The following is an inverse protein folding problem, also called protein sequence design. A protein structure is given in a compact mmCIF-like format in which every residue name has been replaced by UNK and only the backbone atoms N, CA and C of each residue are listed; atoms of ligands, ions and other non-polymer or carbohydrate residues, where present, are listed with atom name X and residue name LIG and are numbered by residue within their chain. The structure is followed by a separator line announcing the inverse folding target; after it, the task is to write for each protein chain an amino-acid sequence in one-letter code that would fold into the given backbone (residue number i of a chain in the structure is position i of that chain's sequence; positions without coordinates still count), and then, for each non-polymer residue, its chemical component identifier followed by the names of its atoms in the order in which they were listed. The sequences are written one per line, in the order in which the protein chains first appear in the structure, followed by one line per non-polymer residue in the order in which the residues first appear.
data_IF_812319680630
#
_entry.id   IF_812319680630
#
_cell.length_a   1.000
_cell.length_b   1.000
_cell.length_c   1.000
_cell.angle_alpha   90.00
_cell.angle_beta   90.00
_cell.angle_gamma   90.00
#
_symmetry.space_group_name_H-M   'P 1'
#
loop_
_entity.id
_entity.type
_entity.pdbx_description
1 polymer ?
#
# COMPACT_ATOMS: atom_id res chain seq x y z
N UNK A 1 38.81 -18.36 68.76
CA UNK A 1 38.83 -17.27 67.18
C UNK A 1 39.18 -17.75 65.49
N UNK A 2 38.13 -18.61 65.29
CA UNK A 2 37.15 -18.31 65.24
C UNK A 2 36.57 -17.61 64.17
N UNK A 3 36.75 -17.75 62.99
CA UNK A 3 36.50 -16.86 61.49
C UNK A 3 34.67 -16.49 61.48
N UNK A 4 34.32 -15.12 61.21
CA UNK A 4 33.64 -14.58 61.07
C UNK A 4 32.86 -15.05 59.54
N UNK A 5 31.61 -15.67 59.12
CA UNK A 5 31.28 -16.01 57.85
C UNK A 5 30.04 -15.05 57.92
N UNK A 6 29.66 -13.88 58.50
CA UNK A 6 28.63 -13.61 57.82
C UNK A 6 28.61 -11.90 57.93
N UNK A 7 29.49 -11.60 56.56
CA UNK A 7 29.10 -10.27 56.16
C UNK A 7 28.35 -9.86 55.12
N UNK A 8 27.02 -9.57 55.05
CA UNK A 8 26.75 -9.20 53.86
C UNK A 8 27.37 -8.80 53.11
N UNK A 9 28.43 -8.82 51.78
CA UNK A 9 28.10 -7.48 51.11
C UNK A 9 27.56 -7.45 49.94
N UNK A 10 26.73 -6.07 49.62
CA UNK A 10 25.95 -5.73 49.30
C UNK A 10 26.87 -5.86 47.83
N UNK A 11 25.87 -6.75 47.06
CA UNK A 11 26.11 -7.17 45.67
C UNK A 11 25.75 -6.07 44.81
N UNK A 12 26.85 -5.10 44.11
CA UNK A 12 26.17 -3.74 43.54
C UNK A 12 25.48 -4.32 42.54
N UNK A 13 24.05 -3.89 42.25
CA UNK A 13 22.94 -4.01 41.02
C UNK A 13 23.94 -4.24 39.93
N UNK A 14 23.75 -5.32 38.93
CA UNK A 14 24.30 -5.70 37.69
C UNK A 14 23.01 -5.00 37.21
N UNK A 15 23.55 -3.37 36.59
CA UNK A 15 22.76 -2.91 35.60
C UNK A 15 22.36 -3.75 34.62
N UNK A 16 20.92 -3.76 34.22
CA UNK A 16 20.57 -4.95 32.57
C UNK A 16 21.46 -3.96 31.72
N UNK A 17 22.51 -4.43 31.05
CA UNK A 17 22.82 -3.73 29.64
C UNK A 17 21.72 -3.62 28.69
N UNK A 18 22.44 -1.93 28.79
CA UNK A 18 21.21 -1.58 27.76
C UNK A 18 21.82 -1.96 26.36
N UNK A 19 21.66 -3.01 25.99
CA UNK A 19 21.40 -3.65 24.50
C UNK A 19 20.81 -3.31 23.91
N UNK A 20 21.20 -2.15 22.52
CA UNK A 20 20.96 -1.96 21.58
C UNK A 20 19.33 -2.47 21.19
N UNK A 21 18.26 -1.75 21.41
CA UNK A 21 16.86 -1.98 20.69
C UNK A 21 16.94 -1.31 19.23
N UNK A 22 17.78 -2.73 18.94
CA UNK A 22 17.84 -3.04 17.39
C UNK A 22 16.15 -2.30 16.64
N UNK A 23 15.81 -1.68 16.31
CA UNK A 23 14.07 -1.19 15.71
C UNK A 23 13.82 -2.16 15.21
N UNK A 24 12.49 -2.42 14.55
CA UNK A 24 12.33 -3.33 13.69
C UNK A 24 12.82 -3.47 12.26
N UNK A 25 13.23 -4.48 12.33
CA UNK A 25 13.91 -4.53 10.83
C UNK A 25 13.13 -4.63 9.55
N UNK A 26 13.02 -3.27 9.36
CA UNK A 26 12.30 -3.05 7.87
C UNK A 26 13.17 -3.57 6.56
N UNK A 27 14.27 -3.78 7.13
CA UNK A 27 15.58 -4.07 5.88
C UNK A 27 14.56 -5.86 4.85
N UNK A 28 13.89 -6.49 5.53
CA UNK A 28 13.43 -7.43 4.80
C UNK A 28 12.56 -7.33 3.38
N UNK A 29 11.68 -6.32 3.41
CA UNK A 29 10.85 -5.79 2.48
C UNK A 29 12.10 -5.47 1.19
N UNK A 30 12.79 -4.24 1.28
CA UNK A 30 13.55 -3.80 0.45
C UNK A 30 14.72 -4.94 -0.25
N UNK A 31 15.20 -6.10 0.43
CA UNK A 31 16.19 -6.99 -0.14
C UNK A 31 15.39 -7.93 -0.89
N UNK A 32 13.96 -8.18 -0.69
CA UNK A 32 12.85 -9.27 -1.51
C UNK A 32 12.55 -8.38 -2.70
N UNK A 33 12.14 -7.04 -2.89
CA UNK A 33 11.98 -6.25 -3.45
C UNK A 33 12.94 -5.51 -4.45
N UNK A 34 14.69 -5.66 -4.26
CA UNK A 34 15.61 -5.34 -5.01
C UNK A 34 16.36 -6.35 -5.96
N UNK A 35 15.60 -7.37 -5.30
CA UNK A 35 16.14 -8.37 -6.53
C UNK A 35 15.42 -8.47 -7.54
N UNK A 36 14.57 -8.53 -8.00
CA UNK A 36 13.74 -7.98 -9.01
C UNK A 36 13.42 -6.60 -9.92
N UNK A 37 14.89 -6.24 -10.04
CA UNK A 37 15.01 -5.33 -11.20
C UNK A 37 16.07 -5.55 -11.98
N UNK A 38 15.85 -5.90 -13.37
CA UNK A 38 16.22 -6.33 -14.48
C UNK A 38 16.44 -4.24 -15.49
N UNK A 39 17.74 -4.13 -16.41
CA UNK A 39 17.37 -3.06 -16.96
C UNK A 39 16.15 -2.94 -18.22
N UNK A 40 15.52 -3.88 -18.39
CA UNK A 40 14.25 -3.67 -19.28
C UNK A 40 13.32 -3.13 -18.64
N UNK A 41 13.06 -3.87 -17.09
CA UNK A 41 11.97 -3.38 -16.33
C UNK A 41 12.06 -2.10 -15.96
N UNK A 42 12.73 -1.54 -16.10
CA UNK A 42 13.11 0.09 -15.33
C UNK A 42 12.18 1.15 -16.88
N UNK A 43 12.77 0.51 -17.91
CA UNK A 43 11.91 1.05 -19.75
C UNK A 43 10.95 1.04 -19.21
N UNK A 44 10.10 -0.36 -19.10
CA UNK A 44 8.47 -0.65 -19.10
C UNK A 44 8.03 0.21 -17.78
N UNK A 45 8.64 0.40 -16.63
CA UNK A 45 8.36 1.43 -15.75
C UNK A 45 8.43 2.59 -15.83
N UNK A 46 9.27 3.31 -16.47
CA UNK A 46 8.90 4.33 -16.84
C UNK A 46 7.84 5.06 -18.05
N UNK A 47 7.44 3.99 -19.26
CA UNK A 47 6.50 4.23 -19.63
C UNK A 47 5.24 4.02 -19.26
N UNK A 48 5.13 2.73 -18.40
CA UNK A 48 3.62 2.47 -17.54
C UNK A 48 3.41 4.19 -16.62
N UNK A 49 4.50 4.55 -15.99
CA UNK A 49 4.54 5.70 -14.98
C UNK A 49 4.14 6.58 -15.79
N UNK A 50 5.10 6.98 -16.94
CA UNK A 50 4.40 7.73 -17.70
C UNK A 50 2.91 8.11 -18.51
N UNK A 51 2.39 7.01 -18.77
CA UNK A 51 1.11 6.76 -19.53
C UNK A 51 0.28 6.76 -18.46
N UNK A 52 0.26 6.59 -16.80
CA UNK A 52 -0.35 6.77 -15.93
C UNK A 52 -1.23 8.22 -15.52
N UNK A 53 0.13 9.32 -16.25
CA UNK A 53 -0.60 10.80 -15.75
C UNK A 53 -1.19 11.60 -16.99
N UNK A 54 -1.90 12.10 -16.26
CA UNK A 54 -2.47 13.28 -16.85
C UNK A 54 -1.96 13.81 -18.43
N UNK A 55 -0.54 14.01 -17.93
CA UNK A 55 0.20 14.62 -19.09
C UNK A 55 0.17 13.78 -20.26
N UNK A 56 -0.01 12.37 -20.33
CA UNK A 56 -0.12 11.42 -21.29
C UNK A 56 -0.79 11.85 -22.39
N UNK A 57 -2.19 12.32 -21.67
CA UNK A 57 -3.42 12.48 -22.62
C UNK A 57 -3.09 14.14 -23.35
N UNK A 58 -2.95 15.14 -22.35
CA UNK A 58 -2.23 16.23 -23.15
C UNK A 58 -1.57 16.31 -24.40
N UNK A 59 -0.70 15.36 -24.21
CA UNK A 59 0.40 15.15 -25.25
C UNK A 59 -0.56 14.72 -26.96
N UNK A 60 -0.93 13.56 -26.70
CA UNK A 60 -1.94 13.24 -27.44
C UNK A 60 -2.83 13.81 -28.27
N UNK A 61 -3.65 14.52 -27.37
CA UNK A 61 -4.42 15.46 -27.60
C UNK A 61 -4.26 16.71 -28.50
N UNK A 62 -3.07 17.25 -27.85
CA UNK A 62 -2.31 18.18 -28.93
C UNK A 62 -1.79 17.37 -30.51
N UNK A 63 -1.09 16.14 -30.53
CA UNK A 63 -0.53 15.56 -31.49
C UNK A 63 -1.65 15.21 -32.24
N UNK A 64 -2.87 14.84 -31.80
CA UNK A 64 -3.52 14.58 -32.97
C UNK A 64 -4.30 15.71 -33.29
N UNK A 65 -4.89 16.75 -32.75
CA UNK A 65 -5.07 17.79 -33.14
C UNK A 65 -4.44 18.89 -34.12
N UNK A 66 -2.90 18.05 -33.61
CA UNK A 66 -1.72 18.70 -34.86
C UNK A 66 -2.10 18.06 -36.61
N UNK A 67 -2.02 17.01 -35.91
CA UNK A 67 -2.45 16.04 -37.27
C UNK A 67 -3.77 15.84 -38.07
N UNK A 68 -4.63 16.45 -37.69
CA UNK A 68 -5.63 16.74 -38.12
C UNK A 68 -5.61 18.42 -38.48
N UNK A 69 -5.29 19.39 -38.29
CA UNK A 69 -5.34 20.30 -38.63
C UNK A 69 -4.05 20.39 -40.03
N UNK A 70 -3.11 19.59 -39.92
CA UNK A 70 -2.44 19.24 -41.21
C UNK A 70 -2.94 18.82 -42.28
N UNK A 71 -3.41 17.75 -42.24
CA UNK A 71 -4.36 16.86 -42.80
C UNK A 71 -4.86 18.24 -43.70
N UNK A 72 -6.16 18.58 -42.82
CA UNK A 72 -6.99 19.93 -43.29
C UNK A 72 -6.61 20.66 -44.19
N UNK A 73 -5.48 21.39 -43.42
CA UNK A 73 -5.11 22.80 -43.51
C UNK A 73 -4.06 22.80 -44.98
N UNK A 74 -2.93 21.63 -44.85
CA UNK A 74 -1.83 21.58 -45.74
C UNK A 74 -1.72 21.33 -46.89
N UNK A 75 -2.68 20.17 -47.32
CA UNK A 75 -3.20 19.54 -48.42
C UNK A 75 -3.92 20.10 -49.39
N UNK A 76 -4.37 21.02 -50.21
CA UNK A 76 -5.15 21.26 -51.10
C UNK A 76 -5.64 19.52 -51.38
N UNK A 77 -6.93 20.05 -52.46
CA UNK A 77 -7.36 18.56 -52.97
C UNK A 77 -6.40 17.65 -54.18
N UNK A 78 -5.10 18.13 -54.17
CA UNK A 78 -4.71 16.90 -54.89
C UNK A 78 -3.40 16.15 -54.03
N UNK A 79 -3.51 16.20 -52.92
CA UNK A 79 -2.48 14.92 -52.35
C UNK A 79 -2.94 15.39 -50.89
N UNK A 80 -3.60 14.79 -50.09
CA UNK A 80 -4.32 14.14 -49.17
C UNK A 80 -3.21 13.17 -48.64
N UNK A 81 -2.36 13.02 -47.53
CA UNK A 81 -1.46 12.33 -47.09
C UNK A 81 -2.43 11.25 -46.07
N UNK A 82 -3.27 11.61 -45.48
CA UNK A 82 -4.28 10.57 -44.77
C UNK A 82 -6.00 11.24 -44.93
N UNK A 83 -6.24 10.78 -46.05
CA UNK A 83 -7.68 10.62 -45.98
C UNK A 83 -8.18 10.66 -45.50
N UNK A 84 -9.55 11.48 -44.69
CA UNK A 84 -10.58 11.45 -43.82
C UNK A 84 -11.51 10.13 -44.43
N UNK A 85 -11.37 8.67 -43.57
CA UNK A 85 -11.61 8.90 -42.19
C UNK A 85 -10.02 8.41 -41.27
N UNK A 86 -8.91 8.71 -41.64
CA UNK A 86 -7.50 8.96 -41.61
C UNK A 86 -6.88 7.49 -40.82
N UNK A 87 -7.56 6.63 -41.76
CA UNK A 87 -6.56 5.02 -42.11
C UNK A 87 -5.30 5.43 -41.16
N UNK A 88 -4.47 6.01 -41.47
CA UNK A 88 -3.09 5.86 -41.17
C UNK A 88 -2.54 5.98 -39.50
N UNK A 89 -3.24 7.31 -39.05
CA UNK A 89 -3.16 7.50 -37.64
C UNK A 89 -4.18 6.50 -36.93
N UNK A 90 -5.08 5.81 -37.24
CA UNK A 90 -6.14 4.75 -36.96
C UNK A 90 -4.91 3.40 -36.48
N UNK A 91 -4.46 3.60 -37.50
CA UNK A 91 -3.81 2.05 -37.42
C UNK A 91 -2.29 2.22 -36.68
N UNK A 92 -1.28 3.23 -36.60
CA UNK A 92 -0.60 3.80 -35.46
C UNK A 92 -1.11 4.00 -34.25
N UNK A 93 -2.43 3.77 -33.50
CA UNK A 93 -2.75 4.56 -32.46
C UNK A 93 -3.47 3.20 -31.88
N UNK A 94 -4.01 2.11 -32.46
CA UNK A 94 -3.96 0.81 -32.47
C UNK A 94 -3.08 -0.02 -31.94
N UNK A 95 -1.96 0.20 -32.90
CA UNK A 95 -0.75 -0.60 -32.40
C UNK A 95 -0.12 -0.07 -31.31
N UNK A 96 -0.15 1.15 -30.50
CA UNK A 96 0.43 1.93 -29.71
C UNK A 96 -0.63 1.62 -28.54
N UNK A 97 -1.70 1.56 -28.67
CA UNK A 97 -2.11 0.70 -27.59
C UNK A 97 -2.26 -0.41 -26.96
N UNK A 98 -2.06 -1.04 -27.85
CA UNK A 98 -1.86 -2.73 -27.82
C UNK A 98 -0.57 -2.51 -27.08
N UNK A 99 0.79 -1.88 -27.08
CA UNK A 99 2.08 -1.85 -26.43
C UNK A 99 1.46 -1.32 -25.52
N UNK A 100 1.16 -0.35 -25.13
CA UNK A 100 1.08 0.76 -23.90
C UNK A 100 -0.01 -0.37 -23.06
N UNK A 101 -1.44 -1.14 -23.41
CA UNK A 101 -1.62 -2.50 -22.49
C UNK A 101 -0.77 -3.64 -22.15
N UNK A 102 -0.17 -3.82 -22.89
CA UNK A 102 0.85 -4.74 -22.57
C UNK A 102 1.86 -4.19 -21.24
N UNK A 103 2.26 -3.10 -21.51
CA UNK A 103 3.24 -2.65 -20.50
C UNK A 103 2.59 -2.06 -18.91
N UNK A 104 1.39 -2.30 -19.24
CA UNK A 104 0.29 -1.55 -18.10
C UNK A 104 0.14 -3.08 -17.63
N UNK A 105 -0.25 -4.25 -18.49
CA UNK A 105 -0.43 -5.41 -18.09
C UNK A 105 1.06 -5.99 -17.04
N UNK A 106 2.47 -6.14 -17.90
CA UNK A 106 3.32 -6.26 -16.70
C UNK A 106 3.48 -5.57 -16.01
N UNK A 107 3.48 -4.32 -15.57
CA UNK A 107 3.10 -3.35 -14.47
C UNK A 107 2.26 -3.62 -13.60
N UNK A 108 0.82 -4.10 -13.82
CA UNK A 108 -0.01 -5.22 -13.20
C UNK A 108 0.37 -5.77 -12.23
N UNK A 109 0.64 -6.71 -13.19
CA UNK A 109 1.09 -8.40 -12.55
C UNK A 109 2.85 -8.22 -11.41
N UNK A 110 3.27 -7.15 -11.77
CA UNK A 110 4.38 -6.77 -10.98
C UNK A 110 4.20 -6.29 -9.68
N UNK A 111 3.02 -5.33 -9.44
CA UNK A 111 2.88 -4.54 -8.51
C UNK A 111 1.55 -5.73 -7.49
N UNK A 112 1.05 -6.37 -8.45
CA UNK A 112 0.32 -7.62 -7.89
C UNK A 112 1.14 -8.66 -7.00
N UNK A 113 2.12 -9.14 -7.66
CA UNK A 113 3.40 -9.99 -6.71
C UNK A 113 3.92 -9.57 -5.67
N UNK A 114 4.08 -7.89 -5.47
CA UNK A 114 4.82 -7.09 -4.48
C UNK A 114 3.10 -6.66 -3.80
N UNK A 115 1.79 -6.91 -3.67
CA UNK A 115 1.40 -6.65 -2.96
C UNK A 115 0.76 -8.36 -2.64
N UNK A 116 0.91 -8.93 -2.84
CA UNK A 116 0.85 -10.75 -2.13
C UNK A 116 1.69 -10.91 -1.29
N UNK A 117 2.97 -10.18 -1.58
CA UNK A 117 4.02 -10.20 -0.57
C UNK A 117 3.49 -9.19 1.05
N UNK A 118 3.52 -8.52 0.53
CA UNK A 118 3.31 -7.55 1.66
C UNK A 118 1.83 -7.55 2.28
N UNK A 119 0.54 -8.96 1.68
CA UNK A 119 -0.32 -9.22 2.39
C UNK A 119 0.57 -9.67 3.87
N UNK A 120 1.40 -11.13 2.80
CA UNK A 120 1.73 -12.04 3.90
C UNK A 120 2.24 -11.57 5.13
N UNK A 121 3.21 -10.31 5.01
CA UNK A 121 4.12 -9.72 6.18
C UNK A 121 2.87 -9.29 7.02
N UNK A 122 1.90 -7.86 6.26
CA UNK A 122 0.74 -7.68 7.15
C UNK A 122 0.79 -8.69 8.11
N UNK A 123 0.35 -9.84 7.47
CA UNK A 123 -1.05 -10.98 7.99
C UNK A 123 0.33 -11.89 9.55
N UNK A 124 1.80 -11.63 9.28
CA UNK A 124 2.90 -12.57 10.01
C UNK A 124 2.58 -11.47 11.58
N UNK A 125 2.89 -9.91 10.87
CA UNK A 125 2.70 -8.96 11.98
C UNK A 125 1.68 -8.71 12.98
N UNK A 126 0.21 -8.84 12.18
CA UNK A 126 -1.04 -9.29 12.71
C UNK A 126 -0.86 -9.99 13.54
N UNK A 127 -0.14 -11.31 13.23
CA UNK A 127 -0.55 -12.63 14.05
C UNK A 127 0.18 -12.65 15.67
N UNK A 128 1.51 -11.97 15.33
CA UNK A 128 2.65 -11.60 16.38
C UNK A 128 2.06 -10.21 17.42
N UNK A 129 1.67 -9.35 16.75
CA UNK A 129 0.78 -8.63 17.36
C UNK A 129 -0.53 -9.07 18.40
N UNK A 130 -0.81 -9.93 17.49
CA UNK A 130 -2.11 -10.68 18.37
C UNK A 130 -1.43 -11.48 19.95
N UNK A 131 -0.55 -12.35 19.43
CA UNK A 131 -0.20 -13.23 20.44
C UNK A 131 0.48 -11.97 21.65
N UNK A 132 1.16 -11.22 21.18
CA UNK A 132 1.85 -10.70 22.29
C UNK A 132 0.45 -9.59 23.04
N UNK A 133 -0.12 -9.14 22.36
CA UNK A 133 -1.30 -8.61 22.90
C UNK A 133 -1.83 -9.59 24.41
N UNK A 134 -2.34 -11.02 23.82
CA UNK A 134 -2.65 -12.02 24.51
C UNK A 134 -1.93 -12.31 26.05
N UNK A 135 -0.51 -12.17 25.22
CA UNK A 135 0.26 -12.42 26.50
C UNK A 135 1.01 -11.45 27.70
N UNK A 136 0.79 -9.99 26.88
CA UNK A 136 0.25 -8.92 27.90
C UNK A 136 -0.93 -8.72 28.70
N UNK A 137 -1.71 -9.03 28.07
CA UNK A 137 -3.56 -9.03 29.01
C UNK A 137 -3.27 -10.38 30.16
N UNK A 138 -2.94 -11.46 29.56
CA UNK A 138 -2.53 -12.69 30.74
C UNK A 138 -1.48 -12.23 32.17
N UNK A 139 -0.60 -11.71 31.54
CA UNK A 139 0.51 -11.12 32.67
C UNK A 139 0.05 -9.92 33.38
N UNK A 140 -1.21 -9.46 33.06
CA UNK A 140 -1.47 -8.37 34.07
C UNK A 140 -2.81 -8.87 34.26
N UNK A 141 -3.82 -10.19 34.30
CA UNK A 141 -4.57 -10.94 35.19
C UNK A 141 -5.87 -10.51 34.51
N UNK A 142 -5.63 -9.71 32.94
CA UNK A 142 -6.55 -9.45 32.13
C UNK A 142 -7.80 -10.86 31.69
N UNK A 143 -8.89 -10.85 32.20
CA UNK A 143 -9.46 -12.29 31.28
C UNK A 143 -9.63 -11.71 29.61
N UNK A 144 -9.17 -12.22 28.78
CA UNK A 144 -9.87 -12.41 27.32
C UNK A 144 -11.26 -12.26 27.03
N UNK A 145 -12.14 -12.73 28.09
CA UNK A 145 -13.53 -12.71 27.58
C UNK A 145 -14.06 -11.58 28.15
N UNK A 146 -13.62 -10.77 28.91
CA UNK A 146 -13.88 -9.15 29.49
C UNK A 146 -13.52 -8.16 28.24
N UNK A 147 -12.49 -8.73 27.42
CA UNK A 147 -11.73 -7.57 26.64
C UNK A 147 -13.32 -7.60 25.23
N UNK A 148 -12.71 -8.83 25.04
CA UNK A 148 -14.16 -9.08 24.04
C UNK A 148 -15.28 -8.61 24.10
N UNK A 149 -15.99 -8.93 25.43
CA UNK A 149 -17.33 -7.99 25.57
C UNK A 149 -17.25 -6.67 25.37
N UNK A 150 -16.33 -6.12 25.90
CA UNK A 150 -15.75 -4.70 25.88
C UNK A 150 -15.87 -4.36 24.26
N UNK A 151 -15.07 -4.91 23.68
CA UNK A 151 -14.99 -4.54 22.15
C UNK A 151 -16.43 -4.59 21.71
N UNK A 152 -16.89 -5.69 21.57
CA UNK A 152 -18.31 -5.88 21.01
C UNK A 152 -19.19 -4.62 21.58
N UNK A 153 -19.00 -4.35 22.51
CA UNK A 153 -20.07 -3.44 22.84
C UNK A 153 -20.09 -1.83 22.33
N UNK A 154 -18.55 -1.80 22.36
CA UNK A 154 -17.98 -0.33 21.40
C UNK A 154 -18.18 -0.44 20.05
N UNK A 155 -18.25 -1.85 19.62
CA UNK A 155 -18.36 -1.85 17.80
C UNK A 155 -20.16 -1.73 17.74
N UNK A 156 -21.01 -2.29 18.88
CA UNK A 156 -22.40 -2.40 18.38
C UNK A 156 -22.47 -1.15 18.87
N UNK A 157 -22.10 0.08 20.03
CA UNK A 157 -22.59 1.32 20.12
C UNK A 157 -22.04 2.19 18.46
N UNK A 158 -20.64 2.19 18.15
CA UNK A 158 -20.47 2.48 16.66
C UNK A 158 -20.95 2.20 15.71
N UNK A 159 -21.44 1.39 15.31
CA UNK A 159 -22.33 0.40 14.39
C UNK A 159 -24.02 1.40 14.42
N UNK A 160 -24.67 1.35 15.77
CA UNK A 160 -25.42 1.83 16.26
C UNK A 160 -25.96 3.09 15.64
N UNK A 161 -24.32 4.26 16.16
CA UNK A 161 -24.30 5.83 15.54
C UNK A 161 -24.01 6.07 14.53
N UNK A 162 -23.53 5.11 13.10
CA UNK A 162 -23.25 5.24 11.87
C UNK A 162 -24.86 4.95 11.01
N UNK A 163 -25.51 3.90 11.58
CA UNK A 163 -26.56 3.22 10.60
C UNK A 163 -28.08 3.44 12.15
N UNK A 164 -28.36 4.54 12.40
CA UNK A 164 -29.54 4.98 13.03
C UNK A 164 -30.81 3.98 12.99
N UNK A 165 -31.05 2.69 13.15
CA UNK A 165 -32.55 1.90 12.87
C UNK A 165 -33.78 3.46 13.18
N UNK A 166 -34.21 3.21 12.09
CA UNK A 166 -35.61 4.40 11.84
C UNK A 166 -36.44 3.48 13.13
N UNK A 167 -36.39 4.79 13.91
CA UNK A 167 -37.39 4.61 15.23
C UNK A 167 -37.12 4.64 16.61
N UNK A 168 -35.74 3.77 16.96
CA UNK A 168 -35.19 4.24 18.02
C UNK A 168 -34.19 5.52 18.35
N UNK A 169 -34.92 6.00 19.42
CA UNK A 169 -34.05 7.40 19.84
C UNK A 169 -32.83 7.57 20.36
N UNK A 170 -32.42 8.31 20.02
CA UNK A 170 -30.70 7.89 20.95
C UNK A 170 -30.48 8.54 22.78
N UNK A 171 -30.51 7.14 23.53
CA UNK A 171 -30.68 7.81 24.51
C UNK A 171 -29.39 8.33 25.18
N UNK A 172 -29.85 9.38 24.93
CA UNK A 172 -29.30 10.63 26.14
C UNK A 172 -28.37 10.32 27.08
N UNK A 173 -26.96 10.63 27.40
CA UNK A 173 -26.19 10.07 29.06
C UNK A 173 -26.72 11.01 29.63
N UNK A 174 -27.46 10.69 30.04
CA UNK A 174 -27.80 11.53 31.35
C UNK A 174 -26.66 11.79 32.26
N UNK A 175 -26.32 13.09 32.18
CA UNK A 175 -25.14 13.91 32.93
C UNK A 175 -24.93 13.66 34.25
N UNK A 176 -23.98 12.83 34.76
CA UNK A 176 -23.67 13.32 36.44
C UNK A 176 -23.26 14.24 36.72
#
# INVERSE_FOLDING_TARGET
MTADPDAPGFRRSSAPDGGHRRGPRLRHERLVFARMRTSQDRFADAITAFAGTMGFVYVHTVWFAVWIALNLSLFGPAEVFDPYPFGLLTMIVSLEAIFLSTFVMVSQNRQAARENIRADLVFETNVRAEVWAVHMGKALGLDPKQVELHVQEILRQSRSAMNPEPGVEPVTPEAE
#
